data_IF_487418974129
#
_entry.id   IF_487418974129
#
_cell.length_a   1.000
_cell.length_b   1.000
_cell.length_c   1.000
_cell.angle_alpha   90.00
_cell.angle_beta   90.00
_cell.angle_gamma   90.00
#
_symmetry.space_group_name_H-M   'P 1'
#
loop_
_entity.id
_entity.type
_entity.pdbx_description
1 polymer ?
#
# COMPACT_ATOMS: atom_id res chain seq x y z
N UNK A 1 27.81 5.58 -29.29
CA UNK A 1 26.70 4.83 -30.10
C UNK A 1 26.36 4.19 -29.32
N UNK A 2 27.28 2.24 -29.77
CA UNK A 2 27.15 1.38 -28.75
C UNK A 2 26.31 1.74 -27.25
N UNK A 3 26.85 2.27 -26.25
CA UNK A 3 27.09 2.76 -25.02
C UNK A 3 25.36 2.96 -24.89
N UNK A 4 25.44 4.17 -25.81
CA UNK A 4 23.59 4.86 -25.69
C UNK A 4 22.44 3.84 -25.63
N UNK A 5 22.86 3.01 -27.17
CA UNK A 5 21.77 2.33 -27.42
C UNK A 5 21.61 0.88 -26.48
N UNK A 6 22.69 0.64 -25.60
CA UNK A 6 22.45 -0.20 -24.59
C UNK A 6 21.84 -0.02 -23.30
N UNK A 7 22.26 1.41 -23.46
CA UNK A 7 21.40 1.97 -22.03
C UNK A 7 20.10 2.03 -22.36
N UNK A 8 19.92 2.95 -23.52
CA UNK A 8 18.08 2.84 -23.88
C UNK A 8 17.60 1.72 -23.78
N UNK A 9 17.65 0.67 -24.53
CA UNK A 9 17.53 -0.79 -24.40
C UNK A 9 17.51 -1.07 -22.50
N UNK A 10 18.13 -0.73 -21.94
CA UNK A 10 17.82 -1.19 -20.59
C UNK A 10 17.25 -0.46 -20.20
N UNK A 11 16.87 0.61 -20.12
CA UNK A 11 16.21 1.63 -19.26
C UNK A 11 14.34 0.99 -19.91
N UNK A 12 14.39 0.59 -21.51
CA UNK A 12 13.01 0.07 -22.35
C UNK A 12 12.48 -1.21 -21.13
N UNK A 13 13.76 -1.89 -20.96
CA UNK A 13 13.60 -3.44 -20.39
C UNK A 13 12.88 -3.17 -18.97
N UNK A 14 13.36 -2.34 -18.36
CA UNK A 14 13.45 -1.98 -16.59
C UNK A 14 12.26 -1.51 -16.71
N UNK A 15 11.69 -0.45 -17.84
CA UNK A 15 9.88 -0.08 -17.84
C UNK A 15 9.15 -0.72 -17.96
N UNK A 16 9.29 -1.97 -19.29
CA UNK A 16 8.31 -3.20 -19.43
C UNK A 16 8.53 -3.72 -18.14
N UNK A 17 9.13 -4.16 -17.30
CA UNK A 17 9.45 -4.86 -16.19
C UNK A 17 8.45 -4.22 -15.16
N UNK A 18 8.47 -3.04 -15.07
CA UNK A 18 7.36 -2.13 -13.82
C UNK A 18 6.26 -2.59 -14.74
N UNK A 19 5.81 -2.42 -16.02
CA UNK A 19 4.88 -2.14 -16.41
C UNK A 19 3.75 -3.33 -16.17
N UNK A 20 4.82 -4.82 -16.41
CA UNK A 20 4.26 -5.96 -15.97
C UNK A 20 3.60 -6.10 -14.71
N UNK A 21 4.14 -5.18 -13.67
CA UNK A 21 4.29 -5.58 -12.31
C UNK A 21 2.44 -5.59 -11.76
N UNK A 22 1.78 -6.79 -11.41
CA UNK A 22 0.61 -6.98 -11.14
C UNK A 22 0.42 -6.79 -9.94
N UNK A 23 -0.75 -5.88 -9.12
CA UNK A 23 -1.28 -5.59 -8.34
C UNK A 23 -1.91 -6.71 -7.18
N UNK A 24 -1.23 -7.30 -6.16
CA UNK A 24 -1.97 -8.19 -5.29
C UNK A 24 -3.22 -7.84 -4.73
N UNK A 25 -4.26 -9.33 -4.88
CA UNK A 25 -5.91 -9.03 -4.53
C UNK A 25 -5.47 -10.25 -3.22
N UNK A 26 -6.21 -9.09 -1.92
CA UNK A 26 -5.74 -9.75 -0.63
C UNK A 26 -7.11 -10.95 -1.00
N UNK A 27 -6.45 -11.81 -0.08
CA UNK A 27 -6.90 -13.37 -0.33
C UNK A 27 -7.15 -13.78 1.31
N UNK A 28 -8.15 -14.16 1.56
CA UNK A 28 -8.58 -14.95 2.76
C UNK A 28 -7.97 -16.04 2.97
N UNK A 29 -6.52 -16.60 3.83
CA UNK A 29 -5.88 -17.46 4.10
C UNK A 29 -7.23 -18.78 4.48
N UNK A 30 -6.84 -19.79 3.85
CA UNK A 30 -7.47 -21.21 3.89
C UNK A 30 -7.68 -21.53 5.54
N UNK A 31 -6.08 -21.37 5.86
CA UNK A 31 -6.23 -21.77 7.72
C UNK A 31 -7.39 -21.47 8.52
N UNK A 32 -7.82 -20.14 8.49
CA UNK A 32 -8.95 -19.15 8.89
C UNK A 32 -10.58 -20.11 8.88
N UNK A 33 -10.75 -20.93 7.48
CA UNK A 33 -11.66 -21.48 7.31
C UNK A 33 -11.39 -23.00 7.75
N UNK A 34 -10.50 -23.78 7.63
CA UNK A 34 -10.46 -24.99 8.33
C UNK A 34 -10.20 -25.03 9.50
N UNK A 35 -9.50 -23.94 10.35
CA UNK A 35 -9.01 -24.23 11.46
C UNK A 35 -10.60 -24.48 12.63
N UNK A 36 -11.55 -23.66 12.47
CA UNK A 36 -12.97 -23.76 13.12
C UNK A 36 -13.50 -25.20 12.46
N UNK A 37 -13.66 -25.34 11.16
CA UNK A 37 -13.92 -26.95 11.09
C UNK A 37 -13.60 -27.84 11.30
N UNK A 38 -12.22 -27.65 11.89
CA UNK A 38 -11.47 -28.52 12.36
C UNK A 38 -11.49 -28.60 14.22
N UNK A 39 -12.03 -27.78 14.77
CA UNK A 39 -12.01 -27.41 16.20
C UNK A 39 -13.12 -28.31 16.04
N UNK A 40 -14.48 -27.71 15.75
CA UNK A 40 -15.75 -28.22 15.09
C UNK A 40 -15.46 -30.10 15.85
N UNK A 41 -14.67 -30.48 14.67
CA UNK A 41 -14.70 -32.00 14.38
C UNK A 41 -13.99 -32.62 15.40
N UNK A 42 -13.40 -32.58 16.07
CA UNK A 42 -12.26 -32.66 17.35
C UNK A 42 -13.44 -32.43 18.76
N UNK A 43 -14.09 -31.89 18.76
CA UNK A 43 -14.81 -31.56 19.89
C UNK A 43 -16.28 -31.82 19.96
N UNK A 44 -16.87 -32.19 18.63
CA UNK A 44 -17.90 -33.23 18.26
C UNK A 44 -17.29 -34.76 18.84
N UNK A 45 -16.19 -35.11 18.63
CA UNK A 45 -15.47 -36.17 18.76
C UNK A 45 -15.61 -36.58 20.15
N UNK A 46 -15.48 -35.54 21.63
CA UNK A 46 -15.25 -35.66 22.71
C UNK A 46 -16.56 -35.47 23.46
N UNK A 47 -17.87 -35.51 23.23
CA UNK A 47 -18.86 -35.57 24.12
C UNK A 47 -18.93 -34.94 25.32
N UNK A 48 -18.68 -33.68 24.78
CA UNK A 48 -18.42 -32.63 26.50
C UNK A 48 -20.05 -31.55 26.68
N UNK A 49 -20.31 -31.86 27.80
CA UNK A 49 -21.68 -31.34 28.18
C UNK A 49 -21.98 -29.74 28.62
N UNK A 50 -21.04 -28.64 27.94
CA UNK A 50 -20.44 -27.45 28.40
C UNK A 50 -21.99 -26.94 27.56
N UNK A 51 -23.43 -27.02 27.52
CA UNK A 51 -23.87 -26.29 26.30
C UNK A 51 -23.96 -24.78 26.45
N UNK A 52 -23.39 -23.68 26.80
CA UNK A 52 -23.53 -22.44 26.43
C UNK A 52 -22.15 -21.82 25.76
N UNK A 53 -20.74 -22.67 25.60
CA UNK A 53 -20.03 -22.22 25.23
C UNK A 53 -19.81 -22.40 23.83
N UNK A 54 -20.53 -23.68 23.30
CA UNK A 54 -20.61 -24.42 22.41
C UNK A 54 -20.86 -23.59 20.97
N UNK A 55 -22.11 -23.04 21.01
CA UNK A 55 -23.09 -22.18 20.18
C UNK A 55 -22.19 -20.88 20.20
N UNK A 56 -21.51 -20.42 21.20
CA UNK A 56 -21.40 -18.84 21.42
C UNK A 56 -20.00 -18.85 20.49
N UNK A 57 -18.97 -19.73 20.64
CA UNK A 57 -17.38 -19.36 20.32
C UNK A 57 -17.88 -20.19 18.42
N UNK A 58 -18.57 -20.91 18.09
CA UNK A 58 -18.36 -21.03 16.64
C UNK A 58 -19.47 -19.43 16.07
N UNK A 59 -20.03 -19.49 16.84
CA UNK A 59 -20.96 -18.10 16.43
C UNK A 59 -20.04 -16.93 15.81
N UNK A 60 -19.41 -16.39 17.44
CA UNK A 60 -18.11 -15.46 17.33
C UNK A 60 -17.41 -15.71 16.17
N UNK A 61 -16.83 -17.10 16.06
CA UNK A 61 -15.41 -16.95 14.78
C UNK A 61 -16.08 -16.42 13.28
N UNK A 62 -17.74 -17.61 13.14
CA UNK A 62 -18.37 -17.48 12.03
C UNK A 62 -18.31 -15.84 11.25
N UNK A 63 -19.10 -15.04 12.68
CA UNK A 63 -19.21 -13.61 12.63
C UNK A 63 -18.05 -12.90 12.23
N UNK A 64 -16.24 -13.58 12.63
CA UNK A 64 -15.51 -12.63 12.84
C UNK A 64 -15.02 -13.03 10.79
N UNK A 65 -14.97 -13.95 10.50
CA UNK A 65 -14.82 -14.87 8.95
C UNK A 65 -15.54 -14.13 7.97
N UNK A 66 -16.69 -14.03 8.29
CA UNK A 66 -17.82 -13.31 7.43
C UNK A 66 -17.52 -11.90 7.45
N UNK A 67 -17.21 -11.51 8.67
CA UNK A 67 -16.87 -9.59 8.19
C UNK A 67 -15.30 -9.96 8.02
N UNK A 68 -14.49 -10.73 7.38
CA UNK A 68 -13.15 -10.75 6.84
C UNK A 68 -13.27 -10.68 6.04
N UNK A 69 -14.25 -11.52 5.18
CA UNK A 69 -14.62 -12.03 4.27
C UNK A 69 -15.19 -10.80 2.93
N UNK A 70 -16.37 -10.18 4.01
CA UNK A 70 -16.46 -9.06 3.67
C UNK A 70 -15.74 -7.62 3.36
N UNK A 71 -14.71 -7.76 4.20
CA UNK A 71 -13.45 -6.80 4.15
C UNK A 71 -13.05 -7.19 2.70
N UNK A 72 -12.76 -8.49 2.47
CA UNK A 72 -11.48 -8.82 1.81
C UNK A 72 -12.19 -8.66 0.03
N UNK A 73 -13.58 -8.89 0.47
CA UNK A 73 -14.10 -8.84 -0.74
C UNK A 73 -14.55 -7.30 -1.36
N UNK A 74 -14.68 -6.52 -0.22
CA UNK A 74 -14.56 -4.67 -0.61
C UNK A 74 -13.74 -4.41 -1.27
N UNK A 75 -12.57 -4.76 -0.32
CA UNK A 75 -11.15 -4.71 -1.04
C UNK A 75 -11.28 -5.06 -2.74
N UNK A 76 -11.01 -6.23 -2.50
CA UNK A 76 -10.80 -6.87 -4.07
C UNK A 76 -11.84 -5.76 -4.83
N UNK A 77 -12.99 -5.62 -5.18
CA UNK A 77 -13.98 -4.89 -5.64
C UNK A 77 -13.46 -3.03 -6.20
N UNK A 78 -12.79 -2.61 -4.90
CA UNK A 78 -12.11 -1.41 -5.06
C UNK A 78 -10.66 -1.44 -5.83
N UNK A 79 -10.56 -2.74 -5.57
CA UNK A 79 -9.10 -2.80 -6.66
C UNK A 79 -8.80 -2.86 -7.81
N UNK A 80 -9.67 -3.59 -8.32
CA UNK A 80 -10.49 -4.31 -9.43
C UNK A 80 -11.29 -3.13 -10.21
N UNK A 81 -11.70 -1.92 -9.60
CA UNK A 81 -12.27 -0.73 -9.99
C UNK A 81 -10.57 0.36 -10.28
N UNK A 82 -10.13 0.56 -9.76
CA UNK A 82 -8.48 0.98 -9.94
C UNK A 82 -8.12 0.53 -11.04
N UNK A 83 -8.12 -0.95 -10.96
CA UNK A 83 -7.26 -1.41 -12.49
C UNK A 83 -7.82 -0.92 -14.00
N UNK A 84 -9.23 -1.25 -13.99
CA UNK A 84 -10.36 -0.34 -14.85
C UNK A 84 -10.17 1.30 -14.80
N UNK A 85 -9.81 1.69 -14.29
CA UNK A 85 -10.02 3.05 -14.14
C UNK A 85 -9.15 3.46 -15.29
N UNK A 86 -9.76 4.45 -15.94
CA UNK A 86 -9.06 5.37 -17.10
C UNK A 86 -9.02 6.69 -16.38
N UNK A 87 -8.02 7.14 -16.79
CA UNK A 87 -7.58 8.41 -16.40
C UNK A 87 -7.83 9.94 -17.41
N UNK A 88 -8.58 10.72 -17.65
CA UNK A 88 -9.11 11.46 -18.16
C UNK A 88 -8.32 12.41 -18.63
N UNK A 89 -8.78 12.75 -20.52
CA UNK A 89 -7.23 12.94 -21.36
C UNK A 89 -7.14 14.15 -20.93
N UNK A 90 -7.64 15.01 -20.16
CA UNK A 90 -7.51 16.39 -19.76
C UNK A 90 -6.37 16.72 -18.81
N UNK A 91 -6.36 15.51 -18.22
CA UNK A 91 -4.58 15.52 -16.92
C UNK A 91 -3.66 15.25 -18.15
N UNK A 92 -3.89 14.72 -18.65
CA UNK A 92 -2.89 14.55 -19.67
C UNK A 92 -2.41 15.55 -20.51
N UNK A 93 -3.24 16.14 -21.08
CA UNK A 93 -2.79 17.51 -22.11
C UNK A 93 -2.23 18.67 -21.10
N UNK A 94 -2.55 18.99 -19.99
CA UNK A 94 -2.23 19.45 -19.48
C UNK A 94 -0.28 19.14 -18.59
N UNK A 95 -0.84 17.88 -17.78
CA UNK A 95 0.81 17.52 -17.78
C UNK A 95 1.70 17.51 -19.04
N UNK A 96 1.65 17.39 -20.60
CA UNK A 96 2.12 17.55 -21.85
C UNK A 96 2.98 19.09 -21.85
N UNK A 97 1.56 19.95 -20.86
CA UNK A 97 1.79 21.59 -21.60
C UNK A 97 3.17 21.85 -20.61
N UNK A 98 3.72 21.16 -19.54
CA UNK A 98 4.31 21.83 -18.40
C UNK A 98 5.29 20.44 -18.31
N UNK A 99 5.34 19.34 -18.84
CA UNK A 99 6.55 18.54 -19.22
C UNK A 99 6.66 18.39 -20.45
N UNK A 100 8.14 18.10 -21.20
CA UNK A 100 7.91 17.55 -22.37
C UNK A 100 7.45 16.48 -22.98
N UNK A 101 7.81 16.17 -24.61
CA UNK A 101 6.78 15.59 -24.82
C UNK A 101 6.68 13.64 -24.03
N UNK A 102 6.02 13.26 -23.03
CA UNK A 102 6.03 12.15 -22.66
C UNK A 102 5.45 10.97 -23.76
N UNK A 103 6.52 9.90 -23.88
CA UNK A 103 6.29 8.88 -24.20
C UNK A 103 5.40 8.18 -23.93
N UNK A 104 4.16 7.10 -24.50
CA UNK A 104 3.24 6.38 -24.45
C UNK A 104 3.50 5.48 -23.15
N UNK A 105 4.63 4.77 -23.03
CA UNK A 105 5.63 3.49 -22.15
C UNK A 105 5.39 4.10 -21.12
N UNK A 106 5.75 6.07 -20.96
CA UNK A 106 6.20 7.04 -19.65
C UNK A 106 4.78 6.92 -19.09
N UNK A 107 3.80 7.36 -19.96
CA UNK A 107 2.54 8.15 -18.74
C UNK A 107 1.61 6.99 -18.83
N UNK A 108 1.91 5.46 -19.56
CA UNK A 108 1.29 4.00 -18.62
C UNK A 108 1.96 4.10 -17.47
N UNK A 109 3.50 3.94 -17.20
CA UNK A 109 4.28 3.99 -16.05
C UNK A 109 3.45 4.64 -15.40
N UNK A 110 3.66 6.14 -15.05
CA UNK A 110 2.99 7.27 -13.95
C UNK A 110 1.38 6.55 -13.99
N UNK A 111 0.48 6.50 -14.95
CA UNK A 111 -0.64 5.82 -14.18
C UNK A 111 -0.89 4.74 -13.64
N UNK A 112 0.11 4.13 -13.64
CA UNK A 112 -0.06 2.54 -13.01
C UNK A 112 1.14 2.60 -12.15
N UNK A 113 1.77 4.18 -11.51
CA UNK A 113 2.24 4.60 -10.19
C UNK A 113 0.60 5.21 -9.79
N UNK A 114 0.46 6.03 -10.37
CA UNK A 114 -0.83 6.71 -9.57
C UNK A 114 -2.00 5.77 -9.00
N UNK A 115 -2.47 4.53 -9.70
CA UNK A 115 -3.07 3.66 -9.61
C UNK A 115 -2.31 2.73 -8.57
N UNK A 116 -1.38 2.68 -8.10
CA UNK A 116 -0.78 2.05 -7.40
C UNK A 116 -0.99 2.90 -5.77
N UNK A 117 -0.71 4.58 -5.94
CA UNK A 117 -1.07 4.99 -4.68
C UNK A 117 -1.96 4.85 -3.92
N UNK A 118 -3.80 4.84 -5.52
CA UNK A 118 -5.09 4.54 -5.03
C UNK A 118 -4.86 3.59 -4.27
N UNK A 119 -4.32 2.14 -4.72
CA UNK A 119 -4.18 0.92 -4.23
C UNK A 119 -3.91 0.89 -2.74
N UNK A 120 -2.71 1.76 -2.29
CA UNK A 120 -2.53 1.90 -1.06
C UNK A 120 -3.63 2.21 0.07
N UNK A 121 -4.60 2.92 -0.62
CA UNK A 121 -5.18 3.61 0.60
C UNK A 121 -6.62 2.61 0.60
N UNK A 122 -6.88 1.94 -0.30
CA UNK A 122 -7.61 0.26 -0.15
C UNK A 122 -7.46 -0.83 0.87
N UNK A 123 -6.09 -0.71 0.98
CA UNK A 123 -5.15 -1.98 1.57
C UNK A 123 -5.42 -1.20 2.96
N UNK A 124 -5.13 0.12 3.07
CA UNK A 124 -4.82 0.49 4.58
C UNK A 124 -5.30 2.15 4.49
N UNK A 125 -6.00 2.49 5.56
CA UNK A 125 -6.38 4.08 5.40
C UNK A 125 -5.75 5.05 6.45
N UNK A 126 -4.72 4.88 5.91
CA UNK A 126 -3.85 6.33 6.82
C UNK A 126 -2.88 6.87 5.73
N UNK A 127 -2.31 7.95 6.39
CA UNK A 127 -1.55 8.75 5.91
C UNK A 127 -0.18 8.28 4.48
N UNK A 128 0.22 8.44 3.42
CA UNK A 128 1.29 7.77 3.09
C UNK A 128 2.14 8.84 2.01
N UNK A 129 3.48 8.99 1.94
CA UNK A 129 4.05 10.11 1.51
C UNK A 129 4.22 9.60 -0.23
N UNK A 130 3.81 10.51 -0.99
CA UNK A 130 4.45 10.27 -2.58
C UNK A 130 5.51 10.12 -2.92
N UNK A 131 6.15 8.84 -2.99
CA UNK A 131 7.47 8.91 -3.36
C UNK A 131 7.94 8.79 -4.95
N UNK A 132 7.24 9.72 -5.47
CA UNK A 132 7.20 9.83 -7.25
C UNK A 132 7.16 11.35 -7.47
N UNK A 133 7.58 12.15 -7.80
CA UNK A 133 7.51 12.92 -7.85
C UNK A 133 6.70 12.88 -9.58
N UNK A 134 7.11 12.46 -10.28
CA UNK A 134 6.59 12.64 -11.79
C UNK A 134 4.82 11.71 -11.34
N UNK A 135 4.99 10.90 -10.86
CA UNK A 135 3.12 10.50 -10.22
C UNK A 135 2.56 11.81 -9.41
N UNK A 136 3.01 12.46 -8.68
CA UNK A 136 3.02 13.40 -7.44
C UNK A 136 2.32 14.42 -8.23
N UNK A 137 3.04 14.89 -9.50
CA UNK A 137 2.99 16.30 -10.72
C UNK A 137 1.35 15.85 -11.26
N UNK A 138 1.12 13.69 -11.57
CA UNK A 138 -0.04 13.84 -12.37
C UNK A 138 -1.40 14.00 -11.84
N UNK A 139 -0.71 14.13 -9.66
CA UNK A 139 -2.01 14.05 -8.73
C UNK A 139 -2.03 15.49 -8.68
N UNK A 140 -1.24 16.56 -8.76
CA UNK A 140 -1.04 17.75 -8.87
C UNK A 140 -2.34 18.75 -9.63
N UNK A 141 -1.73 18.05 -10.74
CA UNK A 141 -2.81 18.74 -11.93
C UNK A 141 -4.38 17.75 -11.95
N UNK A 142 -4.74 16.86 -11.56
CA UNK A 142 -5.98 16.29 -10.91
C UNK A 142 -6.47 17.38 -10.25
N UNK A 143 -5.73 17.45 -8.98
CA UNK A 143 -6.33 18.48 -7.97
C UNK A 143 -6.48 20.03 -8.80
N UNK A 144 -6.07 20.15 -9.90
CA UNK A 144 -6.64 21.42 -10.58
C UNK A 144 -8.19 21.10 -10.80
N UNK A 145 -8.49 20.36 -11.24
CA UNK A 145 -10.26 19.72 -11.62
C UNK A 145 -10.80 18.74 -10.80
N UNK A 146 -11.41 19.88 -9.58
CA UNK A 146 -11.65 19.07 -8.82
C UNK A 146 -12.96 18.37 -8.80
N UNK A 147 -13.81 18.24 -9.89
CA UNK A 147 -15.10 17.65 -9.72
C UNK A 147 -14.86 16.22 -10.70
N UNK A 148 -13.70 16.16 -11.29
CA UNK A 148 -13.25 15.01 -12.41
C UNK A 148 -12.56 14.19 -11.12
N UNK A 149 -12.11 14.49 -10.20
CA UNK A 149 -11.01 14.18 -9.11
C UNK A 149 -11.79 13.89 -8.28
N UNK A 150 -13.02 14.35 -7.38
CA UNK A 150 -13.69 14.06 -6.80
C UNK A 150 -14.86 12.45 -7.07
N UNK A 151 -14.79 12.64 -8.90
CA UNK A 151 -16.02 11.69 -9.05
C UNK A 151 -14.75 10.49 -9.12
N UNK A 152 -13.64 10.75 -9.49
CA UNK A 152 -12.15 9.51 -9.55
C UNK A 152 -12.29 9.16 -8.41
N UNK A 153 -12.03 9.64 -7.56
CA UNK A 153 -11.68 9.51 -5.99
C UNK A 153 -13.26 8.66 -5.18
N UNK A 154 -14.39 9.28 -5.75
CA UNK A 154 -15.34 8.37 -4.92
C UNK A 154 -15.55 7.08 -5.68
N UNK A 155 -15.74 6.77 -7.32
CA UNK A 155 -15.63 5.42 -7.63
C UNK A 155 -14.49 4.12 -7.67
N UNK A 156 -13.33 4.79 -7.00
CA UNK A 156 -12.51 3.90 -6.24
C UNK A 156 -12.13 3.29 -5.32
N UNK A 157 -11.85 4.42 -4.48
CA UNK A 157 -11.73 4.15 -3.16
C UNK A 157 -12.52 4.90 -2.51
N UNK A 158 -13.89 4.99 -2.39
CA UNK A 158 -15.11 5.68 -2.00
C UNK A 158 -15.45 6.68 -0.93
N UNK A 159 -14.00 7.94 -1.07
CA UNK A 159 -13.96 8.84 -0.51
C UNK A 159 -12.99 9.69 -1.42
N UNK A 160 -13.31 10.51 -1.24
CA UNK A 160 -12.12 11.85 -1.43
C UNK A 160 -10.77 11.57 -0.95
N UNK A 161 -9.81 11.76 -1.90
CA UNK A 161 -8.58 11.49 -1.25
C UNK A 161 -7.65 13.57 -0.98
N UNK A 162 -7.56 13.33 -0.13
CA UNK A 162 -6.71 15.16 0.87
C UNK A 162 -5.34 14.91 0.28
N UNK A 163 -4.93 15.89 -0.57
CA UNK A 163 -4.02 15.93 -0.67
C UNK A 163 -3.19 16.98 0.79
N UNK A 164 -2.29 16.57 1.16
CA UNK A 164 -1.18 17.56 2.14
C UNK A 164 -0.23 17.36 2.25
N UNK A 165 0.31 18.56 1.63
CA UNK A 165 1.83 18.82 1.39
C UNK A 165 2.54 19.01 3.00
N UNK A 166 3.32 18.56 3.08
CA UNK A 166 4.06 18.37 4.01
C UNK A 166 4.80 20.46 4.13
N UNK A 167 4.33 20.56 5.46
CA UNK A 167 4.91 22.05 5.61
C UNK A 167 6.15 22.24 6.56
N UNK A 168 6.26 23.75 7.05
CA UNK A 168 7.31 24.27 7.15
C UNK A 168 7.40 23.25 9.43
N UNK A 169 5.99 22.87 9.61
CA UNK A 169 5.16 22.48 10.88
C UNK A 169 5.49 20.90 11.11
N UNK A 170 5.65 20.09 9.78
CA UNK A 170 5.60 18.81 9.60
C UNK A 170 6.69 18.15 10.22
N UNK A 171 6.74 17.40 11.28
CA UNK A 171 7.89 16.92 12.25
C UNK A 171 8.64 15.58 11.07
N UNK A 172 10.16 15.70 11.10
CA UNK A 172 10.66 14.51 10.24
C UNK A 172 10.34 13.64 10.53
N UNK A 173 10.22 12.98 11.89
CA UNK A 173 9.90 11.35 12.06
C UNK A 173 8.30 11.37 11.63
N UNK A 174 7.46 12.20 11.37
CA UNK A 174 6.13 11.86 10.66
C UNK A 174 6.23 11.65 9.19
N UNK A 175 7.18 12.64 8.56
CA UNK A 175 7.32 12.16 7.43
C UNK A 175 8.17 11.09 7.14
N UNK A 176 9.37 10.28 7.90
CA UNK A 176 9.78 9.20 7.33
C UNK A 176 8.43 8.33 7.68
N UNK A 177 7.55 7.98 8.93
CA UNK A 177 7.08 7.41 8.97
C UNK A 177 5.78 6.50 7.89
N UNK A 178 5.43 8.22 7.03
CA UNK A 178 4.43 8.14 6.26
C UNK A 178 5.32 7.17 5.14
N UNK A 179 6.76 7.53 5.02
CA UNK A 179 7.42 7.21 3.64
C UNK A 179 7.88 5.52 3.69
N UNK A 180 8.00 4.94 4.91
CA UNK A 180 8.08 3.82 5.41
C UNK A 180 6.68 2.75 5.45
N UNK A 181 5.82 3.75 5.68
CA UNK A 181 4.49 2.73 5.28
C UNK A 181 4.29 2.61 3.80
N UNK A 182 4.36 4.12 3.05
CA UNK A 182 4.28 3.74 1.77
C UNK A 182 5.30 2.63 0.97
N UNK A 183 6.42 2.43 1.57
CA UNK A 183 7.29 1.51 1.01
C UNK A 183 6.94 0.16 1.47
N UNK A 184 6.67 -0.33 2.81
CA UNK A 184 5.82 -1.67 2.64
C UNK A 184 4.61 -1.63 2.27
N UNK A 185 3.62 -1.08 1.89
CA UNK A 185 2.34 -1.17 1.23
C UNK A 185 2.71 -1.38 -0.18
N UNK A 186 3.55 -0.72 -0.72
CA UNK A 186 4.06 -0.54 -2.28
C UNK A 186 4.90 -2.15 -2.13
N UNK A 187 5.82 -2.68 -1.34
CA UNK A 187 6.50 -3.49 -1.77
C UNK A 187 5.18 -4.82 -1.70
N UNK A 188 4.36 -4.86 -0.57
CA UNK A 188 3.04 -5.64 -0.37
C UNK A 188 2.26 -5.78 -1.63
N UNK A 189 2.07 -5.22 -2.17
CA UNK A 189 0.96 -4.83 -3.22
C UNK A 189 1.63 -5.59 -4.32
N UNK A 190 2.94 -5.55 -4.55
CA UNK A 190 3.49 -6.64 -5.80
C UNK A 190 4.54 -7.65 -5.39
N UNK A 191 4.30 -7.89 -4.23
CA UNK A 191 4.77 -9.70 -3.51
C UNK A 191 5.79 -9.39 -2.76
N UNK A 192 6.54 -8.26 -2.97
CA UNK A 192 7.99 -7.62 -2.54
C UNK A 192 7.70 -8.17 -0.85
N UNK A 193 8.76 -8.16 -0.06
CA UNK A 193 8.62 -8.52 1.37
C UNK A 193 9.67 -7.08 1.89
N UNK A 194 9.21 -6.09 2.19
CA UNK A 194 9.62 -5.06 2.53
C UNK A 194 10.92 -4.70 3.16
N UNK A 195 11.66 -6.07 4.19
CA UNK A 195 12.55 -6.44 4.70
C UNK A 195 13.97 -6.85 3.69
N UNK A 196 13.26 -7.60 3.35
CA UNK A 196 14.19 -8.21 2.11
C UNK A 196 13.57 -8.46 0.47
N UNK A 197 13.81 -7.49 -0.62
CA UNK A 197 13.39 -7.40 -1.77
C UNK A 197 14.71 -7.11 -2.35
N UNK A 198 14.74 -8.01 -3.69
CA UNK A 198 15.93 -8.11 -4.95
C UNK A 198 15.63 -6.49 -5.86
N UNK A 199 14.51 -5.79 -5.61
CA UNK A 199 14.08 -5.09 -6.58
C UNK A 199 13.03 -3.90 -5.96
N UNK A 200 13.30 -2.91 -6.06
CA UNK A 200 12.38 -1.49 -5.44
C UNK A 200 10.83 -1.97 -6.31
N UNK A 201 9.75 -1.09 -5.14
CA UNK A 201 8.87 -1.56 -5.75
C UNK A 201 8.65 -0.28 -7.09
N UNK A 202 7.16 -0.52 -7.83
CA UNK A 202 6.88 0.35 -8.74
C UNK A 202 7.16 1.58 -8.28
N UNK A 203 6.44 2.15 -7.73
CA UNK A 203 6.20 3.66 -6.87
C UNK A 203 7.33 4.02 -6.59
N UNK A 204 8.75 3.50 -6.06
CA UNK A 204 9.83 4.04 -6.03
C UNK A 204 11.11 4.00 -6.95
N UNK A 205 10.71 3.20 -8.14
CA UNK A 205 11.17 3.30 -9.44
C UNK A 205 11.20 3.96 -10.16
N UNK A 206 9.74 4.75 -10.28
CA UNK A 206 9.30 5.75 -11.59
C UNK A 206 10.33 6.52 -11.76
N UNK A 207 10.46 7.62 -10.96
CA UNK A 207 11.09 8.58 -11.11
C UNK A 207 12.69 8.70 -11.56
N UNK A 208 13.19 7.71 -11.11
CA UNK A 208 14.95 7.17 -11.39
C UNK A 208 14.41 6.75 -13.65
N UNK A 209 13.79 5.94 -13.27
CA UNK A 209 13.69 5.02 -14.75
C UNK A 209 12.84 6.20 -15.57
N UNK A 210 12.14 6.67 -15.08
CA UNK A 210 11.90 7.77 -16.28
C UNK A 210 13.15 9.06 -16.49
N UNK A 211 14.20 9.45 -15.42
CA UNK A 211 15.13 10.24 -15.54
C UNK A 211 14.41 11.51 -14.93
N UNK A 212 13.76 11.27 -14.22
CA UNK A 212 12.42 12.99 -14.12
C UNK A 212 13.49 13.94 -13.41
N UNK A 213 13.20 15.15 -13.99
CA UNK A 213 14.11 16.42 -13.68
C UNK A 213 14.24 16.89 -12.39
N UNK A 214 13.14 16.19 -11.57
CA UNK A 214 13.84 16.98 -9.64
C UNK A 214 13.11 15.44 -9.72
N UNK A 215 13.46 13.93 -9.82
CA UNK A 215 12.72 13.06 -9.40
C UNK A 215 13.10 12.51 -8.00
N UNK A 216 12.70 12.22 -7.18
CA UNK A 216 13.38 11.41 -6.61
C UNK A 216 14.55 9.72 -6.65
N UNK A 217 15.13 9.41 -6.28
CA UNK A 217 16.11 8.10 -6.00
C UNK A 217 15.83 7.80 -4.83
N UNK A 218 16.26 6.37 -4.96
CA UNK A 218 16.05 5.75 -3.97
C UNK A 218 17.07 4.39 -3.91
N UNK A 219 17.59 3.76 -3.20
CA UNK A 219 18.87 2.80 -3.22
C UNK A 219 18.30 1.96 -2.20
N UNK A 220 18.11 0.90 -3.12
CA UNK A 220 17.36 -0.30 -2.67
C UNK A 220 17.67 -0.53 -1.11
N UNK A 221 19.23 -0.78 -0.87
CA UNK A 221 19.84 -1.72 0.21
C UNK A 221 19.61 -0.50 1.70
N UNK A 222 19.61 1.17 1.36
CA UNK A 222 19.97 2.05 2.09
C UNK A 222 18.09 2.11 2.71
N UNK A 223 17.22 1.67 1.45
CA UNK A 223 15.78 2.18 2.06
C UNK A 223 15.47 0.57 3.07
N UNK A 224 15.42 -0.71 2.47
CA UNK A 224 15.58 -1.86 3.25
C UNK A 224 16.56 -1.70 4.79
N UNK A 225 17.69 -1.29 4.53
CA UNK A 225 18.24 -0.80 6.32
C UNK A 225 17.59 0.01 7.10
N UNK A 226 17.29 0.98 6.66
CA UNK A 226 16.45 2.04 7.42
C UNK A 226 14.59 1.52 7.75
N UNK A 227 14.18 0.92 6.57
CA UNK A 227 13.05 0.25 7.45
C UNK A 227 13.14 -0.16 8.00
N UNK A 228 14.35 -1.24 8.03
CA UNK A 228 14.88 -2.27 9.48
C UNK A 228 14.75 -1.55 10.70
N UNK A 229 15.46 -0.64 10.84
CA UNK A 229 14.82 0.19 12.08
C UNK A 229 14.13 0.86 12.09
N UNK A 230 13.56 1.33 11.45
CA UNK A 230 12.05 2.29 11.87
C UNK A 230 11.16 0.70 12.57
N UNK A 231 11.11 -0.61 11.97
CA UNK A 231 10.05 -1.57 12.09
C UNK A 231 10.59 -1.87 14.01
N UNK A 232 12.26 -1.83 13.93
CA UNK A 232 12.98 -2.25 15.44
C UNK A 232 12.05 -1.09 16.48
N UNK A 233 11.96 -0.44 15.83
CA UNK A 233 12.14 1.19 16.71
C UNK A 233 10.41 0.80 17.26
N UNK A 234 9.10 0.62 16.27
CA UNK A 234 7.83 0.42 16.59
C UNK A 234 7.88 -0.88 17.71
N UNK A 235 8.83 -2.16 17.51
CA UNK A 235 8.65 -3.44 18.06
C UNK A 235 9.02 -2.53 19.95
N UNK A 236 10.04 -1.43 19.85
CA UNK A 236 10.41 -1.88 21.56
C UNK A 236 9.42 -0.78 21.73
N UNK A 237 9.01 0.42 21.13
CA UNK A 237 8.07 1.17 21.68
C UNK A 237 6.58 0.44 21.81
N UNK A 238 6.46 -0.44 21.12
CA UNK A 238 5.02 -0.91 21.64
C UNK A 238 5.40 -2.23 22.82
N UNK A 239 6.45 -2.43 23.23
CA UNK A 239 6.83 -3.22 24.49
C UNK A 239 7.24 -2.62 25.66
N UNK A 240 6.36 -1.70 26.00
CA UNK A 240 6.89 -0.41 26.89
C UNK A 240 5.80 -0.37 27.49
N UNK A 241 4.20 -1.08 27.47
CA UNK A 241 3.35 -1.65 27.74
C UNK A 241 2.51 -2.59 28.55
N UNK A 242 3.59 -3.09 29.29
CA UNK A 242 2.91 -4.41 30.25
C UNK A 242 3.51 -4.59 31.23
N UNK A 243 4.06 -3.68 32.32
CA UNK A 243 4.01 -3.68 33.64
C UNK A 243 2.80 -3.66 34.42
N UNK A 244 2.47 -4.68 35.12
CA UNK A 244 1.69 -4.85 36.19
C UNK A 244 2.33 -5.58 37.02
N UNK A 245 2.38 -4.85 38.13
CA UNK A 245 3.21 -5.15 39.53
C UNK A 245 3.16 -3.94 40.30
N UNK A 246 2.45 -3.89 41.46
CA UNK A 246 1.98 -4.49 42.10
C UNK A 246 0.91 -3.64 43.49
N UNK A 247 -0.14 -3.55 43.60
CA UNK A 247 -0.39 -3.01 44.95
C UNK A 247 -0.52 -4.24 46.27
N UNK A 248 0.71 -3.91 46.69
CA UNK A 248 0.87 -4.13 48.22
C UNK A 248 1.20 -3.32 49.48
N UNK A 249 -0.13 -3.53 49.86
CA UNK A 249 -0.49 -3.22 51.01
C UNK A 249 0.47 -3.24 52.46
N UNK A 250 0.78 -2.02 53.11
CA UNK A 250 1.43 -1.64 54.17
C UNK A 250 0.84 -1.02 55.55
N UNK A 251 0.09 -1.80 56.69
CA UNK A 251 -0.63 -0.71 57.75
C UNK A 251 0.80 -0.15 58.24
N UNK A 252 0.26 1.06 58.94
CA UNK A 252 0.43 1.00 60.60
C UNK A 252 -0.23 2.35 60.72
#
# INVERSE_FOLDING_TARGET
MKITINQEEHTSNVLSALLKLKRQQPMIKTRWIMLPILILLVMHSWQQQFFTAWVLIPFIWTVIVVNQALIVRTRRDKLEKIEQLKINPIFWNELQQKYSVLDLKQRQLIEQGFKDYLALQVLQKQAYAMPSHAVDELWHVMLKYPIQYQQLCQQTIGRVLTHNPYDTTTKPEAQAVQLFESWKYSCMLHEFNPRNTSQLSRLFAIDQVLGWESGQTYELEQMTKDFAKYKQNQTSSSSCGSSCSSCGGGSD
#
